data_IF_710762350794
#
_entry.id   IF_710762350794
#
_cell.length_a   1.000
_cell.length_b   1.000
_cell.length_c   1.000
_cell.angle_alpha   90.00
_cell.angle_beta   90.00
_cell.angle_gamma   90.00
#
_symmetry.space_group_name_H-M   'P 1'
#
loop_
_entity.id
_entity.type
_entity.pdbx_description
1 polymer ?
#
# COMPACT_ATOMS: atom_id res chain seq x y z
N UNK A 1 -6.36 3.65 -8.59
CA UNK A 1 -6.18 2.00 -9.00
C UNK A 1 -6.42 1.71 -10.22
N UNK A 2 -8.01 1.69 -10.42
CA UNK A 2 -8.21 1.96 -11.95
C UNK A 2 -7.40 2.39 -13.28
N UNK A 3 -7.23 3.91 -12.81
CA UNK A 3 -6.24 4.48 -13.17
C UNK A 3 -4.74 4.01 -13.51
N UNK A 4 -4.72 3.38 -12.42
CA UNK A 4 -2.42 2.57 -13.10
C UNK A 4 -2.98 1.41 -13.36
N UNK A 5 -3.94 0.71 -13.46
CA UNK A 5 -4.73 -0.74 -14.26
C UNK A 5 -4.66 -0.51 -16.19
N UNK A 6 -5.53 0.62 -15.70
CA UNK A 6 -5.79 1.10 -17.47
C UNK A 6 -4.44 1.68 -18.18
N UNK A 7 -3.74 2.13 -17.48
CA UNK A 7 -2.48 2.94 -18.12
C UNK A 7 -1.47 1.75 -18.21
N UNK A 8 -1.78 1.01 -17.51
CA UNK A 8 -0.90 -0.69 -17.65
C UNK A 8 -1.06 -1.15 -18.73
N UNK A 9 -2.16 -1.82 -18.89
CA UNK A 9 -3.33 -2.02 -19.88
C UNK A 9 -2.40 -1.65 -21.31
N UNK A 10 -2.48 -0.19 -21.42
CA UNK A 10 -2.86 0.59 -22.41
C UNK A 10 -1.40 1.00 -23.17
N UNK A 11 -0.17 0.56 -21.92
CA UNK A 11 1.21 0.59 -21.89
C UNK A 11 1.69 1.88 -21.72
N UNK A 12 0.85 3.07 -21.40
CA UNK A 12 0.98 4.26 -20.80
C UNK A 12 1.43 4.48 -19.49
N UNK A 13 1.76 3.89 -18.42
CA UNK A 13 1.75 3.80 -17.36
C UNK A 13 3.12 5.02 -16.88
N UNK A 14 4.03 4.34 -17.74
CA UNK A 14 5.22 5.24 -17.17
C UNK A 14 4.99 7.01 -17.76
N UNK A 15 4.25 7.32 -19.04
CA UNK A 15 3.58 8.42 -19.23
C UNK A 15 3.08 8.94 -18.53
N UNK A 16 2.53 8.10 -17.32
CA UNK A 16 1.08 8.78 -16.75
C UNK A 16 1.98 8.75 -15.40
N UNK A 17 3.15 8.47 -15.11
CA UNK A 17 4.51 8.43 -14.38
C UNK A 17 4.15 7.48 -13.17
N UNK A 18 3.41 6.49 -13.67
CA UNK A 18 3.28 5.25 -12.54
C UNK A 18 4.57 4.48 -12.32
N UNK A 19 4.70 3.78 -11.25
CA UNK A 19 5.98 3.23 -11.42
C UNK A 19 5.48 1.81 -11.86
N UNK A 20 6.65 0.99 -12.17
CA UNK A 20 6.84 -0.25 -12.86
C UNK A 20 6.31 -1.75 -12.35
N UNK A 21 6.14 -1.40 -11.17
CA UNK A 21 5.58 -2.22 -9.87
C UNK A 21 4.47 -1.76 -9.07
N UNK A 22 3.57 -2.72 -9.53
CA UNK A 22 2.37 -2.83 -8.12
C UNK A 22 2.56 -2.69 -7.29
N UNK A 23 3.18 -3.32 -6.34
CA UNK A 23 4.01 -3.81 -5.39
C UNK A 23 3.65 -1.90 -5.00
N UNK A 24 4.20 -0.94 -5.14
CA UNK A 24 4.49 0.22 -4.50
C UNK A 24 3.19 1.12 -4.47
N UNK A 25 2.42 1.28 -5.55
CA UNK A 25 1.29 2.12 -4.85
C UNK A 25 -0.11 1.27 -4.49
N UNK A 26 0.06 0.08 -4.35
CA UNK A 26 -0.48 -0.97 -3.71
C UNK A 26 -0.35 -0.91 -2.38
N UNK A 27 0.97 -0.88 -1.53
CA UNK A 27 1.07 -0.22 -0.36
C UNK A 27 1.65 1.09 0.04
N UNK A 28 1.11 2.12 -0.93
CA UNK A 28 0.99 3.76 -0.54
C UNK A 28 -0.19 3.96 -0.39
N UNK A 29 -1.41 2.90 -1.26
CA UNK A 29 -3.03 2.65 -0.80
C UNK A 29 -3.08 2.57 0.76
N UNK A 30 -2.78 1.50 1.02
CA UNK A 30 -2.60 0.60 2.21
C UNK A 30 -2.72 1.77 3.31
N UNK A 31 -1.38 2.40 3.53
CA UNK A 31 -0.87 3.30 4.45
C UNK A 31 -2.11 4.50 4.23
N UNK A 32 -2.31 4.88 2.57
CA UNK A 32 -3.33 5.85 3.29
C UNK A 32 -4.73 5.99 3.79
N UNK A 33 -5.36 4.36 3.57
CA UNK A 33 -6.59 3.67 4.12
C UNK A 33 -6.54 3.72 5.23
N UNK A 34 -4.86 2.95 5.86
CA UNK A 34 -5.05 3.34 7.44
C UNK A 34 -4.96 4.69 8.03
N UNK A 35 -4.47 5.65 7.34
CA UNK A 35 -4.58 7.06 8.08
C UNK A 35 -5.71 8.06 7.84
N UNK A 36 -6.44 7.53 6.87
CA UNK A 36 -7.83 7.95 6.68
C UNK A 36 -9.56 7.67 8.00
N UNK A 37 -8.99 5.82 7.63
CA UNK A 37 -9.64 5.09 8.93
C UNK A 37 -9.31 5.54 10.12
N UNK A 38 -8.14 5.71 10.55
CA UNK A 38 -8.08 6.50 11.79
C UNK A 38 -8.14 7.85 12.42
N UNK A 39 -8.51 8.68 11.03
CA UNK A 39 -9.49 9.97 10.78
C UNK A 39 -10.59 10.04 11.27
N UNK A 40 -11.47 9.14 10.52
CA UNK A 40 -12.74 9.08 10.34
C UNK A 40 -12.94 8.57 11.33
N UNK A 41 -12.48 7.21 12.46
CA UNK A 41 -13.20 7.37 13.56
C UNK A 41 -12.36 7.59 15.11
N UNK A 42 -11.36 9.03 14.86
CA UNK A 42 -10.44 8.93 15.96
C UNK A 42 -11.72 9.44 17.30
N UNK A 43 -12.59 9.78 17.13
CA UNK A 43 -13.59 10.21 18.53
C UNK A 43 -14.28 8.73 19.17
N UNK A 44 -14.46 8.05 18.28
CA UNK A 44 -15.12 6.85 19.06
C UNK A 44 -13.66 5.91 18.73
N UNK A 45 -12.61 5.43 18.35
CA UNK A 45 -11.17 5.23 18.75
C UNK A 45 -10.77 5.95 19.61
N UNK A 46 -10.54 7.02 20.50
CA UNK A 46 -10.32 7.40 21.33
C UNK A 46 -11.24 6.75 22.37
N UNK A 47 -12.23 7.24 22.57
CA UNK A 47 -13.07 6.58 23.59
C UNK A 47 -13.01 5.35 23.96
N UNK A 48 -12.99 4.46 23.27
CA UNK A 48 -12.36 2.57 23.24
C UNK A 48 -11.01 2.36 23.63
N UNK A 49 -10.07 3.46 23.54
CA UNK A 49 -8.58 2.98 23.71
C UNK A 49 -8.09 2.41 22.40
N UNK A 50 -9.05 3.04 21.09
CA UNK A 50 -8.23 1.94 19.96
C UNK A 50 -7.48 2.86 19.19
N UNK A 51 -6.42 2.24 18.97
CA UNK A 51 -4.81 2.73 18.04
C UNK A 51 -5.19 2.22 16.82
N UNK A 52 -5.00 3.26 15.32
CA UNK A 52 -5.01 2.46 13.71
C UNK A 52 -3.47 3.01 14.14
N UNK A 53 -2.57 2.19 12.93
CA UNK A 53 -1.45 2.30 12.09
C UNK A 53 -1.00 1.39 11.01
N UNK A 54 -0.13 1.76 10.44
CA UNK A 54 0.38 1.23 9.05
C UNK A 54 1.77 0.70 9.43
N UNK A 55 2.31 -0.44 9.18
CA UNK A 55 3.54 -0.97 10.20
C UNK A 55 4.38 -1.78 8.40
N UNK A 56 5.71 -1.39 8.16
CA UNK A 56 6.72 -2.53 7.58
C UNK A 56 6.83 -3.29 8.58
N UNK A 57 7.08 -4.92 8.29
CA UNK A 57 7.37 -5.54 8.71
C UNK A 57 9.10 -5.63 8.15
N UNK A 58 9.59 -5.21 7.21
CA UNK A 58 10.83 -5.39 6.32
C UNK A 58 11.02 -6.28 5.75
N UNK A 59 12.25 -7.02 5.65
CA UNK A 59 12.10 -8.05 4.47
C UNK A 59 12.32 -9.67 5.41
N UNK A 60 11.03 -10.32 5.85
CA UNK A 60 11.04 -11.24 5.98
C UNK A 60 10.80 -12.58 4.99
N UNK A 61 11.65 -13.35 5.53
CA UNK A 61 11.66 -14.79 4.99
C UNK A 61 10.26 -15.65 5.02
N UNK A 62 9.64 -15.33 3.80
CA UNK A 62 8.23 -15.77 3.70
C UNK A 62 8.13 -16.32 2.08
N UNK A 63 7.10 -17.06 1.41
CA UNK A 63 6.79 -17.69 0.42
C UNK A 63 6.80 -16.27 -1.10
N UNK A 64 6.49 -15.36 -0.45
CA UNK A 64 6.32 -14.00 -1.12
C UNK A 64 7.59 -12.89 -1.22
N UNK A 65 8.74 -13.27 -0.58
CA UNK A 65 9.67 -12.44 -0.53
C UNK A 65 10.85 -13.37 -0.88
N UNK A 66 10.69 -14.73 -1.03
CA UNK A 66 11.93 -15.83 -1.56
C UNK A 66 12.63 -15.77 -2.40
N UNK A 67 12.10 -15.83 -3.52
CA UNK A 67 12.48 -15.07 -4.94
C UNK A 67 13.50 -14.20 -5.02
N UNK A 68 13.46 -13.17 -3.87
CA UNK A 68 14.27 -11.96 -3.51
C UNK A 68 15.05 -11.85 -2.83
N UNK A 69 15.20 -13.22 -2.46
CA UNK A 69 15.98 -13.14 -1.26
C UNK A 69 17.36 -14.09 -1.56
N UNK A 70 17.36 -14.33 -2.38
CA UNK A 70 18.57 -14.98 -3.18
C UNK A 70 19.93 -14.10 -3.72
N UNK A 71 20.92 -13.32 -2.55
CA UNK A 71 21.49 -12.95 -3.23
C UNK A 71 22.75 -13.43 -3.98
#
# INVERSE_FOLDING_TARGET
>A
MDEYALTVQSGAASEAQWPDWINIPSKIGQVAASKIFARIGEGDFRRRGILVNAVCPGLVDTEASRSGLTI
#
